data_IF_564107949054
#
_entry.id   IF_564107949054
#
_cell.length_a   1.000
_cell.length_b   1.000
_cell.length_c   1.000
_cell.angle_alpha   90.00
_cell.angle_beta   90.00
_cell.angle_gamma   90.00
#
_symmetry.space_group_name_H-M   'P 1'
#
loop_
_entity.id
_entity.type
_entity.pdbx_description
1 polymer ?
#
# COMPACT_ATOMS: atom_id res chain seq x y z
N UNK A 1 -2.49 1.82 10.60
CA UNK A 1 -3.23 0.45 10.32
C UNK A 1 -1.89 -0.56 9.87
N UNK A 2 -1.60 -1.74 9.99
CA UNK A 2 -0.80 -2.68 9.07
C UNK A 2 -0.69 -3.20 8.45
N UNK A 3 0.11 -3.99 7.51
CA UNK A 3 0.17 -3.91 6.28
C UNK A 3 -1.38 -4.92 5.94
N UNK A 4 -1.40 -5.98 6.65
CA UNK A 4 -2.80 -7.07 6.83
C UNK A 4 -3.81 -6.01 6.49
N UNK A 5 -4.44 -5.20 7.53
CA UNK A 5 -5.40 -4.23 7.31
C UNK A 5 -5.50 -3.59 6.42
N UNK A 6 -4.17 -2.94 5.75
CA UNK A 6 -4.24 -2.18 4.60
C UNK A 6 -4.63 -3.05 3.31
N UNK A 7 -4.45 -3.83 3.46
CA UNK A 7 -4.38 -5.03 2.11
C UNK A 7 -6.22 -5.08 2.29
N UNK A 8 -5.98 -5.49 3.43
CA UNK A 8 -7.88 -6.21 3.35
C UNK A 8 -9.25 -4.77 2.84
N UNK A 9 -8.47 -3.37 3.37
CA UNK A 9 -9.42 -2.52 2.79
C UNK A 9 -8.95 -2.14 2.11
N UNK A 10 -8.22 -2.47 0.69
CA UNK A 10 -7.51 -2.32 -0.57
C UNK A 10 -8.40 -3.28 -1.35
N UNK A 11 -8.37 -4.18 -0.94
CA UNK A 11 -9.19 -5.76 -1.58
C UNK A 11 -11.02 -5.50 -1.74
N UNK A 12 -11.25 -4.73 -0.46
CA UNK A 12 -12.82 -4.34 0.01
C UNK A 12 -12.95 -3.18 -0.89
N UNK A 13 -12.13 -2.48 -1.81
CA UNK A 13 -11.94 -1.18 -2.63
C UNK A 13 -11.46 -1.00 -4.08
N UNK A 14 -11.55 -2.04 -4.09
CA UNK A 14 -10.75 -2.36 -6.02
C UNK A 14 -11.43 -1.25 -6.88
N UNK A 15 -10.55 -1.18 -7.72
CA UNK A 15 -10.91 -0.02 -8.52
C UNK A 15 -10.62 1.61 -8.73
N UNK A 16 -9.52 1.52 -7.46
CA UNK A 16 -9.91 3.26 -7.05
C UNK A 16 -8.01 3.27 -6.69
N UNK A 17 -7.22 4.51 -6.94
CA UNK A 17 -5.88 4.63 -6.47
C UNK A 17 -6.30 5.05 -5.06
N UNK A 18 -5.41 4.61 -4.05
CA UNK A 18 -5.09 5.21 -2.76
C UNK A 18 -4.40 5.57 -1.82
N UNK A 19 -3.73 6.74 -1.05
CA UNK A 19 -2.63 7.53 -0.70
C UNK A 19 -2.68 6.46 0.63
N UNK A 20 -1.32 6.67 1.06
CA UNK A 20 -0.94 6.47 2.25
C UNK A 20 0.21 6.81 3.08
N UNK A 21 0.23 7.51 4.07
CA UNK A 21 1.50 7.81 4.35
C UNK A 21 2.11 6.59 5.11
N UNK A 22 3.52 6.00 4.85
CA UNK A 22 4.26 4.67 5.58
C UNK A 22 5.14 5.06 6.75
N UNK A 23 5.23 4.45 7.77
CA UNK A 23 5.99 4.49 8.86
C UNK A 23 6.61 3.34 9.21
N UNK A 24 7.64 3.33 9.23
CA UNK A 24 8.88 2.22 9.64
C UNK A 24 9.39 2.67 10.83
N UNK A 25 8.96 1.29 12.07
CA UNK A 25 9.37 1.26 13.63
C UNK A 25 10.79 0.42 13.19
N UNK A 26 11.71 1.18 13.86
CA UNK A 26 13.31 0.86 13.45
C UNK A 26 13.67 0.40 15.52
N UNK A 27 13.66 -0.03 15.75
CA UNK A 27 14.76 -0.84 17.05
C UNK A 27 13.45 -1.82 17.56
N UNK A 28 13.73 -2.14 18.86
CA UNK A 28 13.05 -3.40 20.02
C UNK A 28 12.88 -2.59 20.85
N UNK A 29 12.02 -2.51 22.19
CA UNK A 29 11.61 -2.08 23.02
C UNK A 29 12.23 -0.46 23.68
N UNK A 30 12.93 -0.28 24.29
CA UNK A 30 12.74 1.29 25.12
C UNK A 30 13.15 2.35 23.43
N UNK A 31 14.21 1.56 22.60
CA UNK A 31 14.12 2.35 21.75
C UNK A 31 14.12 2.16 20.56
N UNK A 32 12.41 1.62 20.50
CA UNK A 32 12.03 1.97 19.58
C UNK A 32 11.63 3.26 18.87
N UNK A 33 12.03 3.87 17.54
CA UNK A 33 11.71 4.86 17.28
C UNK A 33 10.53 4.54 15.68
N UNK A 34 10.09 5.62 15.19
CA UNK A 34 9.00 5.95 14.03
C UNK A 34 9.35 6.95 13.05
N UNK A 35 9.78 6.29 11.97
CA UNK A 35 10.67 6.84 10.84
C UNK A 35 9.29 7.08 9.93
N UNK A 36 8.59 8.55 9.19
CA UNK A 36 8.27 8.66 7.91
C UNK A 36 9.07 8.14 7.21
N UNK A 37 8.36 7.16 5.88
CA UNK A 37 9.41 7.14 5.17
C UNK A 37 8.25 7.64 3.66
N UNK A 38 7.59 8.12 3.84
CA UNK A 38 6.50 9.40 2.89
C UNK A 38 5.98 8.50 2.17
N UNK A 39 4.86 9.12 1.17
CA UNK A 39 3.98 8.60 0.66
C UNK A 39 4.04 7.38 0.06
N UNK A 40 2.69 6.16 -0.09
CA UNK A 40 2.58 5.34 -1.04
C UNK A 40 1.26 5.87 -1.61
N UNK A 41 1.28 5.29 -3.13
CA UNK A 41 -0.17 5.26 -3.98
C UNK A 41 -0.32 3.96 -4.10
N UNK A 42 -1.33 3.23 -3.64
CA UNK A 42 -1.67 2.03 -3.67
C UNK A 42 -3.22 1.55 -4.68
N UNK A 43 -3.11 0.39 -5.64
CA UNK A 43 -3.91 0.35 -6.36
C UNK A 43 -4.44 -1.43 -6.14
N UNK A 44 -5.61 -1.96 -6.10
CA UNK A 44 -5.75 -3.08 -6.43
C UNK A 44 -6.10 -3.61 -7.82
N UNK A 45 -5.56 -4.70 -8.18
CA UNK A 45 -5.62 -5.12 -9.87
C UNK A 45 -5.51 -6.23 -9.45
N UNK A 46 -6.71 -6.97 -9.99
CA UNK A 46 -6.94 -8.64 -9.54
C UNK A 46 -6.49 -8.65 -8.38
N UNK A 47 -5.73 -10.05 -8.12
CA UNK A 47 -5.24 -10.05 -6.90
C UNK A 47 -3.72 -9.63 -6.61
N UNK A 48 -3.10 -8.69 -7.51
CA UNK A 48 -2.04 -8.15 -7.24
C UNK A 48 -2.27 -6.51 -6.68
N UNK A 49 -1.06 -5.93 -6.25
CA UNK A 49 -1.18 -4.60 -6.01
C UNK A 49 0.07 -3.33 -6.28
N UNK A 50 -0.55 -2.58 -7.11
CA UNK A 50 0.36 -1.93 -7.35
C UNK A 50 0.41 -0.41 -6.48
N UNK A 51 1.76 -0.45 -6.38
CA UNK A 51 2.47 0.21 -5.22
C UNK A 51 3.62 0.67 -5.37
N UNK A 52 3.41 2.48 -5.69
CA UNK A 52 3.78 3.59 -6.14
C UNK A 52 4.80 4.26 -5.21
N UNK A 53 6.28 4.08 -5.19
CA UNK A 53 6.59 4.42 -3.12
C UNK A 53 7.00 5.68 -3.51
N UNK A 54 7.57 6.65 -2.47
CA UNK A 54 7.77 8.08 -2.64
C UNK A 54 8.79 8.83 -3.80
N UNK A 55 9.44 7.47 -3.95
CA UNK A 55 10.50 7.76 -5.01
C UNK A 55 10.00 7.96 -6.67
N UNK A 56 8.84 7.70 -6.63
CA UNK A 56 7.84 7.29 -8.16
C UNK A 56 8.23 5.48 -8.50
N UNK A 57 8.96 4.93 -7.96
CA UNK A 57 8.72 4.06 -8.35
C UNK A 57 7.96 2.96 -7.86
N UNK A 58 7.28 2.03 -9.14
CA UNK A 58 5.82 1.31 -8.78
C UNK A 58 6.51 -0.09 -9.10
N UNK A 59 5.94 -0.82 -8.28
CA UNK A 59 5.97 -2.24 -8.53
C UNK A 59 4.58 -3.04 -8.65
N UNK A 60 4.57 -3.79 -8.43
CA UNK A 60 3.55 -5.11 -9.06
C UNK A 60 3.68 -6.07 -7.70
N UNK A 61 2.46 -6.25 -6.66
CA UNK A 61 3.20 -7.09 -5.42
C UNK A 61 2.06 -7.63 -5.43
N UNK A 62 2.27 -9.30 -5.70
CA UNK A 62 1.27 -10.36 -4.87
C UNK A 62 1.21 -9.69 -3.28
N UNK A 63 0.05 -10.89 -3.04
CA UNK A 63 -0.29 -10.62 -1.81
C UNK A 63 1.06 -11.22 -0.83
N UNK A 64 1.64 -11.91 -1.20
CA UNK A 64 3.17 -12.72 -0.52
C UNK A 64 3.94 -11.70 -0.02
N UNK A 65 4.45 -10.92 -1.74
CA UNK A 65 5.44 -9.62 -1.68
C UNK A 65 4.88 -8.68 -0.67
N UNK A 66 3.91 -8.48 -1.08
CA UNK A 66 3.35 -7.05 -0.47
C UNK A 66 3.74 -7.55 1.12
N UNK A 67 2.87 -8.52 1.83
CA UNK A 67 3.22 -8.87 3.43
C UNK A 67 5.10 -8.89 3.43
N UNK A 68 5.89 -9.26 2.57
CA UNK A 68 7.36 -9.29 2.87
C UNK A 68 7.87 -7.80 2.74
N UNK A 69 6.98 -7.08 2.04
CA UNK A 69 7.65 -5.40 1.58
C UNK A 69 6.90 -5.12 2.71
N UNK A 70 6.07 -5.09 3.44
CA UNK A 70 5.22 -3.82 4.29
C UNK A 70 4.89 -4.61 5.78
N UNK A 71 5.51 -5.81 6.06
CA UNK A 71 5.35 -6.44 7.39
C UNK A 71 5.93 -5.56 8.51
N UNK A 72 7.01 -4.96 8.16
CA UNK A 72 7.71 -4.01 9.32
C UNK A 72 7.11 -2.51 9.35
N UNK A 73 6.30 -2.05 8.63
CA UNK A 73 5.74 -1.30 8.29
C UNK A 73 4.50 -0.52 9.13
N UNK A 74 4.07 0.45 9.81
CA UNK A 74 2.61 1.22 9.76
C UNK A 74 2.03 2.12 8.81
N UNK A 75 1.02 1.99 8.23
CA UNK A 75 -0.08 2.97 7.62
C UNK A 75 -0.59 4.22 8.32
N UNK A 76 -0.84 5.42 7.89
CA UNK A 76 -1.37 6.38 8.32
C UNK A 76 -2.66 6.18 7.21
N UNK A 77 -3.84 6.78 7.80
CA UNK A 77 -5.27 6.54 7.19
C UNK A 77 -4.95 6.78 5.27
N UNK A 78 -5.66 5.89 5.08
CA UNK A 78 -5.99 5.90 3.63
C UNK A 78 -6.90 6.76 2.84
N UNK A 79 -7.00 7.76 2.29
CA UNK A 79 -7.08 8.38 1.54
C UNK A 79 -7.20 8.35 -0.22
N UNK A 80 -8.51 8.37 -0.33
CA UNK A 80 -8.68 8.20 -2.00
C UNK A 80 -8.18 9.30 -2.87
N UNK A 81 -7.40 9.31 -3.95
CA UNK A 81 -7.18 9.74 -4.65
C UNK A 81 -7.76 10.85 -6.02
N UNK A 82 -8.84 10.46 -5.76
CA UNK A 82 -10.17 10.66 -7.22
C UNK A 82 -9.21 9.54 -8.50
N UNK A 83 -8.12 9.24 -8.63
CA UNK A 83 -8.08 8.23 -9.28
C UNK A 83 -8.50 6.90 -9.72
N UNK A 84 -9.84 6.77 -10.63
CA UNK A 84 -10.18 5.25 -11.14
C UNK A 84 -9.09 4.83 -11.92
N UNK A 85 -8.96 3.70 -10.96
CA UNK A 85 -8.13 2.77 -11.83
C UNK A 85 -9.09 1.98 -12.55
N UNK A 86 -9.32 2.60 -13.86
CA UNK A 86 -9.94 1.58 -14.99
C UNK A 86 -9.65 0.11 -15.41
N UNK A 87 -10.51 -0.61 -15.31
CA UNK A 87 -10.01 -2.03 -15.67
C UNK A 87 -9.89 -1.71 -17.27
N UNK A 88 -9.12 -2.75 -17.34
CA UNK A 88 -8.70 -2.93 -18.75
C UNK A 88 -9.37 -3.65 -19.38
N UNK A 89 -9.04 -3.26 -20.85
CA UNK A 89 -10.54 -3.93 -21.76
C UNK A 89 -10.94 -4.73 -21.65
N UNK A 90 -13.01 -4.39 -21.40
CA UNK A 90 -13.21 -6.11 -20.63
C UNK A 90 -13.48 -6.76 -21.34
N UNK A 91 -12.62 -6.89 -23.24
CA UNK A 91 -12.94 -7.74 -24.58
C UNK A 91 -11.63 -8.14 -24.36
N UNK A 92 -11.04 -9.29 -24.08
CA UNK A 92 -10.07 -10.29 -24.98
C UNK A 92 -10.52 -11.72 -25.43
#
# INVERSE_FOLDING_TARGET
>A
MNAAELLTYLNARGGQEYRVTALLHVGRGKKASVRELGEYRLNVRGTQVQATGPSGQTRLLDRGEFMAVFSSYSFGPATPTGKMTDLGPLFG
#
